data_IF_994227335492
#
_entry.id   IF_994227335492
#
_cell.length_a   1.000
_cell.length_b   1.000
_cell.length_c   1.000
_cell.angle_alpha   90.00
_cell.angle_beta   90.00
_cell.angle_gamma   90.00
#
_symmetry.space_group_name_H-M   'P 1'
#
loop_
_entity.id
_entity.type
_entity.pdbx_description
1 polymer ?
2 non-polymer ?
3 non-polymer ?
4 water ?
#
# COMPACT_ATOMS: atom_id res chain seq x y z
N UNK A 1 -7.80 4.97 10.59
CA UNK A 1 -7.67 5.42 9.21
C UNK A 1 -7.96 4.33 8.21
N UNK A 2 -8.10 4.72 6.94
CA UNK A 2 -8.42 3.79 5.86
C UNK A 2 -7.38 3.96 4.75
N UNK A 3 -7.25 2.93 3.93
CA UNK A 3 -6.38 3.00 2.76
C UNK A 3 -7.22 2.68 1.55
N UNK A 4 -7.08 3.48 0.49
CA UNK A 4 -7.74 3.21 -0.78
C UNK A 4 -6.66 3.12 -1.84
N UNK A 5 -6.57 1.95 -2.45
CA UNK A 5 -5.60 1.71 -3.53
C UNK A 5 -6.34 1.60 -4.86
N UNK A 6 -5.99 2.47 -5.82
CA UNK A 6 -6.44 2.27 -7.19
C UNK A 6 -5.36 1.49 -7.90
N UNK A 7 -5.71 0.28 -8.28
CA UNK A 7 -4.80 -0.62 -8.95
C UNK A 7 -5.05 -0.49 -10.46
N UNK A 8 -4.07 0.09 -11.15
CA UNK A 8 -4.22 0.55 -12.54
C UNK A 8 -3.48 -0.39 -13.48
N UNK A 9 -4.17 -0.88 -14.52
CA UNK A 9 -3.49 -1.72 -15.50
C UNK A 9 -2.95 -0.82 -16.58
N UNK A 10 -1.69 -1.01 -16.95
CA UNK A 10 -1.07 -0.12 -17.93
C UNK A 10 -0.51 -0.95 -19.07
N UNK A 11 -0.76 -0.60 -20.32
CA UNK A 11 -0.24 -1.41 -21.44
C UNK A 11 1.27 -1.38 -21.51
N UNK A 12 1.82 -2.45 -22.05
CA UNK A 12 3.28 -2.58 -22.07
C UNK A 12 3.92 -1.35 -22.73
N UNK A 13 4.86 -0.71 -22.05
CA UNK A 13 5.56 0.43 -22.59
C UNK A 13 4.95 1.77 -22.21
N UNK A 14 3.75 1.77 -21.63
CA UNK A 14 3.03 2.99 -21.30
C UNK A 14 3.29 3.49 -19.88
N UNK A 15 4.13 2.78 -19.12
CA UNK A 15 4.57 3.21 -17.79
C UNK A 15 4.99 4.69 -17.71
N UNK A 16 5.93 5.12 -18.54
CA UNK A 16 6.39 6.51 -18.44
C UNK A 16 5.28 7.50 -18.76
N UNK A 17 4.40 7.19 -19.70
CA UNK A 17 3.31 8.13 -19.98
C UNK A 17 2.39 8.25 -18.77
N UNK A 18 2.03 7.11 -18.16
CA UNK A 18 1.17 7.14 -16.99
C UNK A 18 1.82 7.91 -15.86
N UNK A 19 3.11 7.65 -15.59
CA UNK A 19 3.82 8.37 -14.54
C UNK A 19 3.85 9.85 -14.79
N UNK A 20 4.07 10.26 -16.04
CA UNK A 20 4.06 11.70 -16.36
C UNK A 20 2.71 12.35 -16.02
N UNK A 21 1.59 11.65 -16.24
CA UNK A 21 0.28 12.21 -15.92
C UNK A 21 0.10 12.46 -14.44
N UNK A 22 0.81 11.69 -13.59
CA UNK A 22 0.77 11.96 -12.15
C UNK A 22 1.71 13.05 -11.70
N UNK A 23 2.65 13.50 -12.55
CA UNK A 23 3.78 14.28 -12.05
C UNK A 23 3.36 15.58 -11.37
N UNK A 24 2.38 16.28 -11.92
CA UNK A 24 1.93 17.52 -11.28
C UNK A 24 0.59 17.41 -10.57
N UNK A 25 0.22 16.22 -10.11
CA UNK A 25 -1.12 16.00 -9.62
C UNK A 25 -1.29 16.33 -8.13
N UNK A 26 -0.19 16.56 -7.40
CA UNK A 26 -0.29 16.79 -5.94
C UNK A 26 -1.34 17.83 -5.57
N UNK A 27 -1.39 18.95 -6.30
CA UNK A 27 -2.34 20.00 -5.96
C UNK A 27 -3.76 19.49 -5.92
N UNK A 28 -4.05 18.42 -6.68
CA UNK A 28 -5.45 18.03 -6.76
C UNK A 28 -5.95 17.38 -5.49
N UNK A 29 -5.07 17.01 -4.55
CA UNK A 29 -5.56 16.25 -3.42
C UNK A 29 -4.88 16.69 -2.12
N UNK A 30 -3.67 17.26 -2.20
CA UNK A 30 -2.88 17.40 -0.97
C UNK A 30 -3.57 18.22 0.12
N UNK A 31 -4.41 19.16 -0.25
CA UNK A 31 -5.09 20.06 0.67
C UNK A 31 -6.46 19.55 1.15
N UNK A 32 -6.91 18.40 0.69
CA UNK A 32 -8.25 17.93 1.04
C UNK A 32 -8.38 17.58 2.53
N UNK A 33 -9.50 17.93 3.16
CA UNK A 33 -9.69 17.56 4.58
C UNK A 33 -9.58 16.05 4.79
N UNK A 34 -8.87 15.66 5.83
CA UNK A 34 -8.76 14.26 6.20
C UNK A 34 -7.78 13.46 5.36
N UNK A 35 -7.19 14.08 4.36
CA UNK A 35 -6.20 13.42 3.52
C UNK A 35 -4.91 13.24 4.29
N UNK A 36 -4.36 12.02 4.29
CA UNK A 36 -3.10 11.75 4.98
C UNK A 36 -1.92 11.48 4.06
N UNK A 37 -2.13 11.32 2.77
CA UNK A 37 -1.01 11.12 1.86
C UNK A 37 -1.27 10.12 0.75
N UNK A 38 -0.44 10.18 -0.30
CA UNK A 38 -0.54 9.15 -1.30
C UNK A 38 0.82 8.90 -1.93
N UNK A 39 0.95 7.71 -2.46
CA UNK A 39 2.13 7.29 -3.21
C UNK A 39 1.72 6.63 -4.52
N UNK A 40 2.41 6.99 -5.60
CA UNK A 40 2.27 6.27 -6.86
C UNK A 40 3.36 5.20 -6.85
N UNK A 41 2.97 3.92 -6.96
CA UNK A 41 3.91 2.80 -6.85
C UNK A 41 4.03 2.12 -8.19
N UNK A 42 5.30 2.06 -8.72
CA UNK A 42 5.63 1.44 -9.98
C UNK A 42 5.92 -0.02 -9.74
N UNK A 43 5.25 -0.93 -10.42
CA UNK A 43 5.46 -2.33 -10.10
C UNK A 43 6.80 -2.80 -10.63
N UNK A 44 7.43 -3.68 -9.86
CA UNK A 44 8.75 -4.17 -10.16
C UNK A 44 8.76 -5.68 -10.23
N UNK A 45 8.06 -6.35 -9.31
CA UNK A 45 7.96 -7.80 -9.35
C UNK A 45 6.71 -8.24 -8.59
N UNK A 46 6.07 -9.28 -9.10
CA UNK A 46 4.93 -9.90 -8.46
C UNK A 46 3.59 -9.23 -8.76
N UNK A 47 3.60 -8.09 -9.43
CA UNK A 47 2.38 -7.38 -9.78
C UNK A 47 2.70 -6.65 -11.07
N UNK A 48 1.72 -6.57 -11.97
CA UNK A 48 1.89 -5.80 -13.19
C UNK A 48 1.19 -4.46 -13.13
N UNK A 49 0.32 -4.23 -12.15
CA UNK A 49 -0.44 -2.98 -12.05
C UNK A 49 0.33 -1.92 -11.26
N UNK A 50 0.15 -0.66 -11.64
CA UNK A 50 0.56 0.43 -10.74
C UNK A 50 -0.44 0.51 -9.59
N UNK A 51 0.04 0.77 -8.38
CA UNK A 51 -0.79 1.02 -7.21
C UNK A 51 -0.75 2.50 -6.85
N UNK A 52 -1.90 3.14 -6.87
CA UNK A 52 -2.06 4.50 -6.34
C UNK A 52 -2.61 4.35 -4.93
N UNK A 53 -1.75 4.51 -3.94
CA UNK A 53 -2.07 4.18 -2.55
C UNK A 53 -2.38 5.48 -1.82
N UNK A 54 -3.62 5.65 -1.39
CA UNK A 54 -4.01 6.84 -0.66
C UNK A 54 -4.45 6.46 0.76
N UNK A 55 -4.14 7.37 1.69
CA UNK A 55 -4.37 7.19 3.11
C UNK A 55 -5.33 8.28 3.57
N UNK A 56 -6.37 7.90 4.32
CA UNK A 56 -7.37 8.87 4.78
C UNK A 56 -7.73 8.63 6.23
N UNK A 57 -8.07 9.71 6.96
CA UNK A 57 -8.56 9.59 8.32
C UNK A 57 -9.90 8.86 8.35
N UNK A 58 -10.67 8.90 7.26
CA UNK A 58 -11.94 8.19 7.28
C UNK A 58 -12.40 7.90 5.87
N UNK A 59 -13.31 6.94 5.75
CA UNK A 59 -13.96 6.71 4.47
C UNK A 59 -14.70 7.97 3.98
N UNK A 60 -15.41 8.69 4.87
CA UNK A 60 -16.15 9.87 4.40
C UNK A 60 -15.21 10.91 3.81
N UNK A 61 -14.00 11.06 4.38
CA UNK A 61 -13.06 12.05 3.83
C UNK A 61 -12.65 11.71 2.39
N UNK A 62 -12.39 10.44 2.13
CA UNK A 62 -12.08 10.02 0.76
C UNK A 62 -13.26 10.29 -0.18
N UNK A 63 -14.48 9.88 0.23
CA UNK A 63 -15.68 10.09 -0.58
C UNK A 63 -15.91 11.56 -0.88
N UNK A 64 -15.75 12.44 0.14
CA UNK A 64 -15.92 13.86 -0.16
C UNK A 64 -14.96 14.32 -1.25
N UNK A 65 -13.69 13.89 -1.17
CA UNK A 65 -12.75 14.28 -2.21
C UNK A 65 -13.13 13.67 -3.55
N UNK A 66 -13.49 12.38 -3.55
CA UNK A 66 -13.76 11.71 -4.81
C UNK A 66 -14.92 12.37 -5.54
N UNK A 67 -15.95 12.79 -4.82
CA UNK A 67 -17.18 13.28 -5.45
C UNK A 67 -17.12 14.76 -5.83
N UNK A 68 -16.13 15.50 -5.35
CA UNK A 68 -16.10 16.92 -5.59
C UNK A 68 -14.79 17.38 -6.18
N UNK A 69 -13.83 17.69 -5.31
CA UNK A 69 -12.53 18.18 -5.80
C UNK A 69 -11.87 17.28 -6.86
N UNK A 70 -11.95 15.96 -6.71
CA UNK A 70 -11.36 15.08 -7.72
C UNK A 70 -11.99 15.32 -9.11
N UNK A 71 -13.32 15.38 -9.17
CA UNK A 71 -13.98 15.62 -10.46
C UNK A 71 -13.57 16.98 -11.02
N UNK A 72 -13.61 18.01 -10.18
CA UNK A 72 -13.22 19.35 -10.62
C UNK A 72 -11.80 19.38 -11.17
N UNK A 73 -10.88 18.58 -10.59
CA UNK A 73 -9.49 18.67 -11.07
C UNK A 73 -9.34 18.25 -12.52
N UNK A 74 -10.37 17.69 -13.15
CA UNK A 74 -10.30 17.30 -14.56
C UNK A 74 -10.59 18.44 -15.53
N UNK A 75 -11.08 19.58 -15.05
CA UNK A 75 -11.38 20.69 -15.95
C UNK A 75 -10.14 21.01 -16.79
N UNK A 76 -10.33 21.08 -18.11
CA UNK A 76 -9.22 21.43 -18.98
C UNK A 76 -8.34 20.26 -19.37
N UNK A 77 -8.63 19.06 -18.88
CA UNK A 77 -7.90 17.85 -19.21
C UNK A 77 -8.67 16.94 -20.17
N UNK A 78 -7.96 16.35 -21.13
CA UNK A 78 -8.49 15.24 -21.90
C UNK A 78 -8.93 14.15 -20.92
N UNK A 79 -10.01 13.45 -21.25
CA UNK A 79 -10.38 12.30 -20.44
C UNK A 79 -10.00 10.98 -21.11
N UNK A 80 -8.97 10.99 -21.99
CA UNK A 80 -8.40 9.84 -22.68
C UNK A 80 -7.33 9.11 -21.85
N UNK A 81 -7.70 8.10 -21.09
CA UNK A 81 -6.73 7.43 -20.22
C UNK A 81 -5.73 6.56 -20.99
N UNK A 82 -4.54 6.42 -20.42
CA UNK A 82 -3.63 5.43 -21.00
C UNK A 82 -3.80 4.08 -20.29
N UNK A 83 -4.27 4.09 -19.05
CA UNK A 83 -4.60 2.86 -18.36
C UNK A 83 -5.72 2.13 -19.09
N UNK A 84 -5.66 0.80 -19.04
CA UNK A 84 -6.61 -0.09 -19.70
C UNK A 84 -7.58 -0.75 -18.72
N UNK A 85 -7.55 -0.36 -17.46
CA UNK A 85 -8.45 -0.92 -16.47
C UNK A 85 -8.05 -0.43 -15.09
N UNK A 86 -8.96 -0.49 -14.13
CA UNK A 86 -8.63 -0.01 -12.81
C UNK A 86 -9.51 -0.73 -11.81
N UNK A 87 -8.95 -1.04 -10.63
CA UNK A 87 -9.72 -1.68 -9.56
C UNK A 87 -9.38 -0.96 -8.27
N UNK A 88 -10.41 -0.55 -7.54
CA UNK A 88 -10.25 0.11 -6.27
C UNK A 88 -10.22 -0.93 -5.15
N UNK A 89 -9.14 -0.95 -4.39
CA UNK A 89 -8.97 -1.84 -3.25
C UNK A 89 -9.06 -1.02 -1.98
N UNK A 90 -10.01 -1.40 -1.13
CA UNK A 90 -10.28 -0.63 0.11
C UNK A 90 -9.90 -1.42 1.34
N UNK A 91 -9.22 -0.76 2.28
CA UNK A 91 -8.77 -1.43 3.51
C UNK A 91 -8.90 -0.49 4.71
N UNK A 92 -8.85 -1.08 5.89
CA UNK A 92 -8.83 -0.33 7.17
C UNK A 92 -7.46 -0.57 7.80
N UNK A 93 -6.80 0.49 8.25
CA UNK A 93 -5.47 0.32 8.91
C UNK A 93 -5.70 -0.34 10.26
N UNK A 94 -5.15 -1.54 10.46
CA UNK A 94 -5.33 -2.23 11.76
C UNK A 94 -4.08 -1.99 12.60
N UNK A 95 -2.94 -1.78 11.93
CA UNK A 95 -1.69 -1.51 12.65
C UNK A 95 -0.84 -0.56 11.82
N UNK A 96 -0.26 0.44 12.49
CA UNK A 96 0.69 1.34 11.82
C UNK A 96 1.95 1.46 12.67
N UNK A 97 3.12 1.20 12.09
CA UNK A 97 4.39 1.13 12.82
C UNK A 97 5.39 2.05 12.11
N UNK A 98 5.97 3.00 12.84
CA UNK A 98 6.87 3.95 12.23
C UNK A 98 8.24 3.31 12.02
N UNK A 99 9.10 4.00 11.25
CA UNK A 99 10.46 3.50 10.97
C UNK A 99 11.27 3.34 12.24
N UNK B 1 12.80 5.26 -2.56
CA UNK B 1 12.38 4.18 -1.67
C UNK B 1 11.65 3.08 -2.37
N UNK B 2 11.48 1.96 -1.71
CA UNK B 2 10.75 0.84 -2.30
C UNK B 2 9.63 0.50 -1.34
N UNK B 3 8.62 -0.16 -1.88
CA UNK B 3 7.51 -0.70 -1.10
C UNK B 3 7.43 -2.19 -1.37
N UNK B 4 7.34 -3.00 -0.30
CA UNK B 4 7.16 -4.42 -0.47
C UNK B 4 5.86 -4.73 0.23
N UNK B 5 4.88 -5.24 -0.51
CA UNK B 5 3.60 -5.63 0.07
C UNK B 5 3.53 -7.13 0.08
N UNK B 6 3.38 -7.71 1.26
CA UNK B 6 3.02 -9.12 1.35
C UNK B 6 1.50 -9.25 1.43
N UNK B 7 0.90 -9.89 0.42
CA UNK B 7 -0.54 -10.07 0.39
C UNK B 7 -0.82 -11.48 0.90
N UNK B 8 -1.34 -11.59 2.11
CA UNK B 8 -1.52 -12.87 2.79
C UNK B 8 -2.99 -13.30 2.79
N UNK B 9 -3.22 -14.55 2.45
CA UNK B 9 -4.58 -15.10 2.45
C UNK B 9 -4.90 -15.67 3.82
N UNK B 10 -6.04 -15.25 4.36
CA UNK B 10 -6.47 -15.62 5.72
C UNK B 10 -7.88 -16.20 5.66
N UNK B 11 -8.10 -17.44 6.15
CA UNK B 11 -9.43 -18.05 6.15
C UNK B 11 -10.41 -17.17 6.93
N UNK B 12 -11.70 -17.27 6.63
CA UNK B 12 -12.73 -16.47 7.33
C UNK B 12 -12.68 -16.80 8.82
N UNK B 13 -12.71 -15.78 9.68
CA UNK B 13 -12.69 -15.97 11.14
C UNK B 13 -11.29 -15.96 11.72
N UNK B 14 -10.26 -16.09 10.88
CA UNK B 14 -8.86 -16.08 11.37
C UNK B 14 -8.33 -14.65 11.46
N UNK B 15 -9.00 -13.71 10.80
CA UNK B 15 -8.65 -12.30 10.85
C UNK B 15 -8.24 -11.85 12.24
N UNK B 16 -9.07 -12.11 13.26
CA UNK B 16 -8.69 -11.68 14.61
C UNK B 16 -7.42 -12.34 15.12
N UNK B 17 -7.25 -13.64 14.85
CA UNK B 17 -6.02 -14.30 15.28
C UNK B 17 -4.80 -13.73 14.55
N UNK B 18 -4.92 -13.52 13.23
CA UNK B 18 -3.80 -12.94 12.49
C UNK B 18 -3.48 -11.54 13.00
N UNK B 19 -4.52 -10.72 13.20
CA UNK B 19 -4.28 -9.38 13.71
C UNK B 19 -3.62 -9.38 15.07
N UNK B 20 -4.03 -10.31 15.94
CA UNK B 20 -3.41 -10.40 17.26
C UNK B 20 -1.93 -10.76 17.14
N UNK B 21 -1.60 -11.66 16.21
CA UNK B 21 -0.20 -12.01 15.97
C UNK B 21 0.60 -10.82 15.50
N UNK B 22 0.01 -9.96 14.66
CA UNK B 22 0.76 -8.81 14.19
C UNK B 22 0.88 -7.72 15.28
N UNK B 23 -0.08 -7.68 16.19
CA UNK B 23 -0.12 -6.65 17.26
C UNK B 23 1.17 -6.64 18.08
N UNK B 24 1.81 -7.79 18.27
CA UNK B 24 3.04 -7.86 19.10
C UNK B 24 4.28 -8.02 18.21
N UNK B 25 4.17 -7.69 16.92
CA UNK B 25 5.28 -7.95 15.97
C UNK B 25 6.17 -6.73 15.68
N UNK B 26 5.82 -5.53 16.13
CA UNK B 26 6.64 -4.37 15.74
C UNK B 26 8.13 -4.59 16.01
N UNK B 27 8.44 -5.15 17.17
CA UNK B 27 9.82 -5.36 17.57
C UNK B 27 10.59 -6.11 16.49
N UNK B 28 9.92 -6.93 15.68
CA UNK B 28 10.70 -7.77 14.76
C UNK B 28 11.30 -7.00 13.59
N UNK B 29 10.91 -5.73 13.38
CA UNK B 29 11.36 -5.02 12.17
C UNK B 29 11.73 -3.57 12.47
N UNK B 30 11.15 -2.98 13.51
CA UNK B 30 11.44 -1.58 13.79
C UNK B 30 12.92 -1.46 14.14
N UNK B 31 13.47 -0.30 13.86
CA UNK B 31 14.90 -0.04 14.05
C UNK B 31 15.80 -0.73 13.05
N UNK B 32 15.29 -1.62 12.18
CA UNK B 32 16.22 -2.25 11.25
C UNK B 32 16.70 -1.19 10.27
N UNK B 33 17.98 -1.22 9.89
CA UNK B 33 18.52 -0.21 8.95
C UNK B 33 17.67 -0.06 7.67
N UNK B 34 17.38 1.20 7.34
CA UNK B 34 16.67 1.49 6.10
C UNK B 34 15.18 1.23 6.16
N UNK B 35 14.68 0.71 7.29
CA UNK B 35 13.24 0.50 7.43
C UNK B 35 12.53 1.83 7.65
N UNK B 36 11.50 2.08 6.85
CA UNK B 36 10.73 3.31 6.98
C UNK B 36 9.36 3.12 7.59
N UNK B 37 8.93 1.90 7.88
CA UNK B 37 7.61 1.74 8.46
C UNK B 37 6.75 0.67 7.82
N UNK B 38 5.68 0.24 8.51
CA UNK B 38 4.75 -0.68 7.85
C UNK B 38 3.35 -0.55 8.45
N UNK B 39 2.38 -1.05 7.68
CA UNK B 39 0.98 -1.08 8.08
C UNK B 39 0.43 -2.46 7.81
N UNK B 40 -0.45 -2.93 8.69
CA UNK B 40 -1.27 -4.09 8.37
C UNK B 40 -2.64 -3.56 7.94
N UNK B 41 -3.04 -3.91 6.73
CA UNK B 41 -4.29 -3.44 6.16
C UNK B 41 -5.27 -4.60 6.13
N UNK B 42 -6.36 -4.42 6.75
CA UNK B 42 -7.46 -5.39 6.72
C UNK B 42 -8.38 -5.08 5.54
N UNK B 43 -8.65 -6.06 4.67
CA UNK B 43 -9.43 -5.76 3.45
C UNK B 43 -10.89 -5.49 3.78
N UNK B 44 -11.50 -4.55 3.03
CA UNK B 44 -12.87 -4.12 3.26
C UNK B 44 -13.72 -4.31 2.01
N UNK B 45 -13.15 -3.99 0.84
CA UNK B 45 -13.83 -4.15 -0.44
C UNK B 45 -12.77 -4.30 -1.53
N UNK B 46 -13.05 -5.17 -2.49
CA UNK B 46 -12.23 -5.30 -3.68
C UNK B 46 -11.05 -6.23 -3.54
N UNK B 47 -10.78 -6.73 -2.34
CA UNK B 47 -9.63 -7.58 -2.09
C UNK B 47 -10.02 -8.48 -0.93
N UNK B 48 -9.52 -9.71 -0.90
CA UNK B 48 -9.87 -10.62 0.24
C UNK B 48 -8.63 -10.87 1.09
N UNK B 49 -7.47 -10.45 0.59
CA UNK B 49 -6.20 -10.70 1.32
C UNK B 49 -5.84 -9.52 2.23
N UNK B 50 -5.09 -9.80 3.29
CA UNK B 50 -4.57 -8.70 4.13
C UNK B 50 -3.32 -8.19 3.43
N UNK B 51 -3.12 -6.87 3.42
CA UNK B 51 -1.92 -6.30 2.83
C UNK B 51 -0.98 -5.90 3.97
N UNK B 52 0.24 -6.44 3.96
CA UNK B 52 1.30 -6.02 4.87
C UNK B 52 2.20 -5.11 4.05
N UNK B 53 2.07 -3.80 4.23
CA UNK B 53 2.71 -2.82 3.36
C UNK B 53 3.96 -2.32 4.06
N UNK B 54 5.13 -2.63 3.53
CA UNK B 54 6.34 -2.17 4.21
C UNK B 54 7.11 -1.22 3.30
N UNK B 55 7.82 -0.28 3.91
CA UNK B 55 8.55 0.77 3.22
C UNK B 55 10.01 0.71 3.60
N UNK B 56 10.86 0.93 2.60
CA UNK B 56 12.30 0.78 2.78
C UNK B 56 13.02 1.80 1.92
N UNK B 57 14.18 2.22 2.43
CA UNK B 57 15.03 3.09 1.63
C UNK B 57 15.54 2.38 0.38
N UNK B 58 15.72 1.05 0.41
CA UNK B 58 16.23 0.41 -0.78
C UNK B 58 15.85 -1.05 -0.71
N UNK B 59 15.91 -1.70 -1.86
CA UNK B 59 15.70 -3.14 -1.87
C UNK B 59 16.75 -3.87 -1.02
N UNK B 60 18.01 -3.42 -1.05
CA UNK B 60 19.05 -4.09 -0.24
C UNK B 60 18.70 -4.08 1.23
N UNK B 61 18.15 -2.98 1.73
CA UNK B 61 17.78 -2.93 3.15
C UNK B 61 16.67 -3.93 3.46
N UNK B 62 15.69 -4.03 2.57
CA UNK B 62 14.66 -5.04 2.74
C UNK B 62 15.24 -6.45 2.71
N UNK B 63 16.10 -6.76 1.73
CA UNK B 63 16.69 -8.10 1.70
C UNK B 63 17.49 -8.41 2.96
N UNK B 64 18.28 -7.45 3.43
CA UNK B 64 19.04 -7.69 4.66
C UNK B 64 18.10 -8.04 5.82
N UNK B 65 16.98 -7.34 5.96
CA UNK B 65 16.01 -7.69 7.01
C UNK B 65 15.41 -9.07 6.79
N UNK B 66 14.92 -9.34 5.57
CA UNK B 66 14.25 -10.61 5.29
C UNK B 66 15.18 -11.79 5.48
N UNK B 67 16.47 -11.60 5.21
CA UNK B 67 17.46 -12.68 5.24
C UNK B 67 18.06 -12.96 6.61
N UNK B 68 17.87 -12.06 7.60
CA UNK B 68 18.51 -12.22 8.89
C UNK B 68 17.48 -12.11 9.99
N UNK B 69 17.21 -10.88 10.40
CA UNK B 69 16.25 -10.65 11.52
C UNK B 69 14.91 -11.33 11.36
N UNK B 70 14.30 -11.22 10.20
CA UNK B 70 12.97 -11.79 10.02
C UNK B 70 12.99 -13.27 10.28
N UNK B 71 14.00 -13.97 9.74
CA UNK B 71 14.14 -15.39 10.05
C UNK B 71 14.38 -15.58 11.54
N UNK B 72 15.34 -14.85 12.13
CA UNK B 72 15.61 -14.97 13.58
C UNK B 72 14.35 -14.76 14.42
N UNK B 73 13.46 -13.87 13.97
CA UNK B 73 12.28 -13.54 14.77
C UNK B 73 11.33 -14.71 14.95
N UNK B 74 11.52 -15.80 14.21
CA UNK B 74 10.67 -16.96 14.44
C UNK B 74 11.10 -17.81 15.62
N UNK B 75 12.33 -17.65 16.09
CA UNK B 75 12.81 -18.54 17.13
C UNK B 75 11.92 -18.44 18.37
N UNK B 76 11.53 -19.61 18.90
CA UNK B 76 10.74 -19.67 20.14
C UNK B 76 9.23 -19.64 19.97
N UNK B 77 8.73 -19.43 18.74
CA UNK B 77 7.26 -19.40 18.50
C UNK B 77 6.79 -20.83 18.20
N UNK B 78 5.69 -21.27 18.83
CA UNK B 78 5.22 -22.66 18.57
C UNK B 78 3.81 -22.69 17.96
N UNK B 79 3.38 -21.60 17.32
CA UNK B 79 2.06 -21.56 16.69
C UNK B 79 2.12 -22.06 15.26
N UNK B 80 1.03 -22.67 14.81
CA UNK B 80 0.98 -23.01 13.41
C UNK B 80 0.49 -21.76 12.66
N UNK B 81 0.77 -21.65 11.37
CA UNK B 81 0.29 -20.48 10.63
C UNK B 81 -1.22 -20.52 10.49
N UNK B 82 -1.84 -19.32 10.48
CA UNK B 82 -3.26 -19.23 10.14
C UNK B 82 -3.40 -18.81 8.68
N UNK B 83 -2.43 -18.06 8.16
CA UNK B 83 -2.38 -17.76 6.75
C UNK B 83 -2.23 -19.03 5.92
N UNK B 84 -2.85 -19.04 4.75
CA UNK B 84 -2.75 -20.18 3.85
C UNK B 84 -1.98 -19.89 2.58
N UNK B 85 -1.46 -18.68 2.42
CA UNK B 85 -0.71 -18.38 1.23
C UNK B 85 -0.28 -16.92 1.27
N UNK B 86 0.70 -16.60 0.42
CA UNK B 86 1.24 -15.24 0.44
C UNK B 86 1.90 -14.93 -0.89
N UNK B 87 1.80 -13.66 -1.29
CA UNK B 87 2.42 -13.21 -2.53
C UNK B 87 3.10 -11.89 -2.22
N UNK B 88 4.38 -11.78 -2.59
CA UNK B 88 5.16 -10.57 -2.36
C UNK B 88 5.01 -9.67 -3.58
N UNK B 89 4.49 -8.46 -3.38
CA UNK B 89 4.33 -7.48 -4.45
C UNK B 89 5.37 -6.40 -4.24
N UNK B 90 6.23 -6.16 -5.24
CA UNK B 90 7.36 -5.25 -5.02
C UNK B 90 7.24 -4.04 -5.93
N UNK B 91 7.50 -2.86 -5.36
CA UNK B 91 7.24 -1.60 -6.05
C UNK B 91 8.37 -0.61 -5.79
N UNK B 92 8.55 0.32 -6.73
CA UNK B 92 9.37 1.49 -6.53
C UNK B 92 8.43 2.65 -6.26
N UNK B 93 8.78 3.47 -5.27
CA UNK B 93 7.99 4.68 -5.04
C UNK B 93 8.34 5.70 -6.13
N UNK B 94 7.38 6.02 -6.97
CA UNK B 94 7.66 7.02 -8.02
C UNK B 94 7.25 8.41 -7.58
N UNK B 95 6.20 8.53 -6.77
CA UNK B 95 5.75 9.84 -6.36
C UNK B 95 5.27 9.70 -4.94
N UNK B 96 5.62 10.64 -4.09
CA UNK B 96 5.14 10.61 -2.70
C UNK B 96 4.61 12.00 -2.36
N UNK B 97 3.38 12.05 -1.87
CA UNK B 97 2.70 13.33 -1.63
C UNK B 97 2.12 13.27 -0.22
N UNK B 98 2.53 14.21 0.63
CA UNK B 98 2.03 14.25 2.02
C UNK B 98 0.73 15.03 2.13
N UNK B 99 -0.04 14.78 3.19
CA UNK B 99 -1.32 15.47 3.39
C UNK B 99 -1.11 16.82 4.06
#
# INVERSE_FOLDING_TARGET
PVVKINAIEVPAGAGPELEKRFAHSAHAVENSPGFLGFQLLRPVKGEERYFVVTHWESDEAFQAWANGPAIAAHAGHRANPVATGASLLEFEVVLDVGG
PVVKINAIEVPAGAGPELEKRFAHSAHAVENSPGFLGFQLLRPVKGEERYFVVTHWESDEAFQAWANGPAIAAHAGHRANPVATGASLLEFEVVLDVGG
#
